data_IF_624430080753
#
_entry.id   IF_624430080753
#
_cell.length_a   1.000
_cell.length_b   1.000
_cell.length_c   1.000
_cell.angle_alpha   90.00
_cell.angle_beta   90.00
_cell.angle_gamma   90.00
#
_symmetry.space_group_name_H-M   'P 1'
#
loop_
_entity.id
_entity.type
_entity.pdbx_description
1 polymer ?
#
# COMPACT_ATOMS: atom_id res chain seq x y z
N UNK A 1 13.22 27.22 -3.52
CA UNK A 1 14.57 27.78 -3.32
C UNK A 1 15.41 27.02 -3.76
N UNK A 2 17.26 27.49 -4.38
CA UNK A 2 17.84 26.39 -4.70
C UNK A 2 18.78 26.00 -3.94
N UNK A 3 18.60 24.45 -4.29
CA UNK A 3 19.81 23.54 -2.95
C UNK A 3 20.81 24.80 -2.38
N UNK A 4 20.83 24.25 -1.29
CA UNK A 4 22.75 24.90 -0.66
C UNK A 4 23.64 23.36 -0.97
N UNK A 5 24.65 23.96 -1.52
CA UNK A 5 25.36 23.02 -1.38
C UNK A 5 26.57 22.60 -0.39
N UNK A 6 26.05 21.90 0.92
CA UNK A 6 26.58 21.66 1.99
C UNK A 6 26.51 19.99 2.68
N UNK A 7 26.08 19.01 1.89
CA UNK A 7 26.51 17.54 2.32
C UNK A 7 27.45 16.76 1.28
N UNK A 8 28.43 16.67 1.81
CA UNK A 8 29.39 15.54 1.16
C UNK A 8 28.94 13.67 0.64
N UNK A 9 28.63 13.53 -0.32
CA UNK A 9 28.02 12.18 -0.85
C UNK A 9 26.76 12.63 -1.10
N UNK A 10 25.76 13.55 -1.19
CA UNK A 10 24.56 13.76 -2.17
C UNK A 10 24.50 13.82 -3.42
N UNK A 11 24.14 12.83 -3.90
CA UNK A 11 24.36 12.42 -5.53
C UNK A 11 22.91 13.32 -6.45
N UNK A 12 22.23 13.04 -5.49
CA UNK A 12 20.85 13.77 -6.17
C UNK A 12 19.90 14.55 -4.95
N UNK A 13 19.11 15.08 -5.33
CA UNK A 13 17.65 15.75 -4.59
C UNK A 13 16.45 16.00 -5.74
N UNK A 14 15.63 15.87 -4.73
CA UNK A 14 14.24 16.65 -5.30
C UNK A 14 13.73 17.54 -4.90
N UNK A 15 12.89 18.85 -5.53
CA UNK A 15 12.48 19.33 -5.07
C UNK A 15 11.28 19.38 -4.49
N UNK A 16 10.59 19.17 -3.32
CA UNK A 16 9.40 18.91 -2.48
C UNK A 16 8.41 19.77 -2.75
N UNK A 17 8.93 20.80 -3.22
CA UNK A 17 7.56 21.87 -3.33
C UNK A 17 7.23 21.70 -4.77
N UNK A 18 8.13 21.66 -5.50
CA UNK A 18 7.76 21.36 -6.96
C UNK A 18 6.78 20.05 -7.55
N UNK A 19 7.17 18.98 -6.68
CA UNK A 19 5.85 17.47 -6.10
C UNK A 19 4.65 18.21 -5.64
N UNK A 20 4.76 19.00 -4.43
CA UNK A 20 3.43 19.46 -3.94
C UNK A 20 2.92 19.76 -4.52
N UNK A 21 3.27 21.39 -5.78
CA UNK A 21 2.81 22.49 -6.91
C UNK A 21 1.90 21.51 -7.66
N UNK A 22 2.60 20.77 -8.47
CA UNK A 22 2.41 19.60 -9.31
C UNK A 22 1.03 18.79 -9.24
N UNK A 23 1.33 18.11 -7.85
CA UNK A 23 0.20 17.24 -7.67
C UNK A 23 -0.92 18.33 -7.02
N UNK A 24 -0.94 18.93 -6.27
CA UNK A 24 -1.78 19.95 -5.76
C UNK A 24 -2.63 21.09 -7.63
N UNK A 25 -2.02 20.99 -8.43
CA UNK A 25 -2.54 21.62 -9.38
C UNK A 25 -3.47 20.72 -10.25
N UNK A 26 -2.85 19.29 -10.41
CA UNK A 26 -3.34 18.41 -10.99
C UNK A 26 -4.90 17.85 -10.28
N UNK A 27 -4.88 17.24 -8.72
CA UNK A 27 -6.35 17.05 -8.00
C UNK A 27 -7.21 18.11 -8.49
N UNK A 28 -6.71 19.29 -8.38
CA UNK A 28 -7.71 21.02 -8.92
C UNK A 28 -8.42 20.31 -10.22
N UNK A 29 -7.03 20.39 -11.67
CA UNK A 29 -7.58 19.78 -12.80
C UNK A 29 -8.47 19.01 -13.28
N UNK A 30 -8.69 18.22 -12.73
CA UNK A 30 -9.34 16.44 -12.30
C UNK A 30 -10.98 16.85 -11.90
N UNK A 31 -11.18 17.58 -10.61
CA UNK A 31 -12.72 17.99 -10.60
C UNK A 31 -13.39 18.22 -11.63
N UNK A 32 -13.02 19.54 -12.87
CA UNK A 32 -13.98 20.01 -13.70
C UNK A 32 -14.05 19.26 -14.81
N UNK A 33 -13.66 17.48 -14.42
CA UNK A 33 -14.22 16.57 -15.87
C UNK A 33 -15.11 16.29 -15.61
N UNK A 34 -15.97 15.70 -17.01
CA UNK A 34 -17.43 15.16 -17.04
C UNK A 34 -17.02 13.92 -16.97
N UNK A 35 -17.76 12.93 -16.00
CA UNK A 35 -17.38 11.64 -15.57
C UNK A 35 -18.60 11.47 -16.54
N UNK A 36 -18.34 9.95 -16.99
CA UNK A 36 -19.09 8.94 -18.08
C UNK A 36 -20.42 8.07 -16.73
N UNK A 37 -20.22 7.84 -15.92
CA UNK A 37 -20.73 7.52 -14.75
C UNK A 37 -20.78 8.27 -13.22
N UNK A 38 -21.82 9.27 -13.51
CA UNK A 38 -21.62 10.47 -12.40
C UNK A 38 -22.44 9.94 -11.12
N UNK A 39 -22.91 8.88 -11.18
CA UNK A 39 -23.26 8.42 -10.00
C UNK A 39 -22.83 7.42 -9.52
N UNK A 40 -21.89 6.57 -10.17
CA UNK A 40 -21.14 5.84 -9.31
C UNK A 40 -20.30 6.52 -8.74
N UNK A 41 -19.65 7.43 -9.10
CA UNK A 41 -18.48 8.84 -8.86
C UNK A 41 -19.30 9.62 -7.27
N UNK A 42 -20.66 9.50 -7.10
CA UNK A 42 -21.37 9.72 -5.83
C UNK A 42 -21.21 8.66 -4.72
N UNK A 43 -20.99 7.49 -5.12
CA UNK A 43 -20.20 6.63 -4.53
C UNK A 43 -19.30 6.58 -3.01
N UNK A 44 -18.47 7.31 -3.41
CA UNK A 44 -17.56 8.34 -2.95
C UNK A 44 -17.73 9.43 -2.18
N UNK A 45 -19.18 10.04 -2.12
CA UNK A 45 -19.51 11.38 -1.64
C UNK A 45 -18.71 12.33 -1.45
N UNK A 46 -18.08 12.26 -0.14
CA UNK A 46 -16.88 13.22 0.47
C UNK A 46 -15.37 13.14 0.07
N UNK A 47 -15.29 11.96 -0.40
CA UNK A 47 -14.06 11.45 -0.27
C UNK A 47 -13.65 12.35 -1.91
N UNK A 48 -12.47 13.18 -1.55
CA UNK A 48 -11.95 13.69 -3.08
C UNK A 48 -10.71 12.84 -3.63
N UNK A 49 -9.70 12.58 -2.58
CA UNK A 49 -8.58 12.04 -2.49
C UNK A 49 -8.45 10.54 -1.64
N UNK A 50 -8.15 9.77 -2.65
CA UNK A 50 -7.49 8.09 -2.23
C UNK A 50 -5.71 8.19 -2.42
N UNK A 51 -5.03 7.81 -1.35
CA UNK A 51 -3.64 7.65 -1.28
C UNK A 51 -3.48 6.14 -1.44
N UNK A 52 -2.69 5.11 -2.00
CA UNK A 52 -2.83 3.42 -1.77
C UNK A 52 -0.78 4.12 -2.03
N UNK A 53 -0.05 3.79 -1.22
CA UNK A 53 1.10 3.33 -1.30
C UNK A 53 1.61 2.43 -0.81
N UNK A 54 0.53 2.06 1.07
CA UNK A 54 1.71 1.73 1.99
C UNK A 54 0.60 -0.23 1.98
N UNK A 55 1.61 -1.36 1.84
CA UNK A 55 1.18 -2.23 2.03
C UNK A 55 1.58 -2.47 3.33
N UNK A 56 0.40 -3.49 4.32
CA UNK A 56 0.13 -3.14 5.43
C UNK A 56 1.26 -4.48 6.00
N UNK A 57 2.75 -3.49 6.57
CA UNK A 57 3.47 -4.48 6.79
C UNK A 57 3.78 -3.48 8.42
N UNK A 58 5.10 -4.42 9.04
CA UNK A 58 5.15 -3.33 10.39
C UNK A 58 6.61 -2.66 10.11
N UNK A 59 7.46 -3.46 8.98
CA UNK A 59 8.40 -3.00 8.29
C UNK A 59 7.85 -1.46 6.76
N UNK A 60 7.57 -0.29 7.57
CA UNK A 60 7.61 0.84 7.11
C UNK A 60 8.52 1.25 5.88
N UNK A 61 8.56 1.30 4.88
CA UNK A 61 9.61 1.49 3.79
C UNK A 61 10.16 2.89 3.53
N UNK A 62 11.51 3.33 3.54
CA UNK A 62 11.40 5.31 3.44
C UNK A 62 10.60 5.70 2.78
N UNK A 63 10.09 5.35 1.34
CA UNK A 63 9.42 5.91 0.40
C UNK A 63 7.98 5.84 0.96
N UNK A 64 7.43 5.16 1.59
CA UNK A 64 6.07 5.54 2.32
C UNK A 64 6.15 5.85 3.77
N UNK A 65 7.32 6.79 3.80
CA UNK A 65 7.15 7.36 5.12
C UNK A 65 6.74 9.00 4.45
N UNK A 66 8.08 8.78 3.41
CA UNK A 66 7.98 10.08 2.53
C UNK A 66 6.71 10.46 2.02
N UNK A 67 6.25 9.50 1.54
CA UNK A 67 3.96 9.51 0.78
C UNK A 67 3.82 10.15 2.38
N UNK A 68 3.82 9.35 3.40
CA UNK A 68 3.23 9.62 4.46
C UNK A 68 3.28 11.61 5.13
N UNK A 69 4.84 11.85 4.94
CA UNK A 69 5.08 13.47 5.13
C UNK A 69 4.67 14.39 4.26
N UNK A 70 4.21 14.41 2.58
CA UNK A 70 3.93 14.74 1.53
C UNK A 70 2.90 14.64 1.29
N UNK A 71 1.96 13.45 1.69
CA UNK A 71 -0.04 14.02 1.33
C UNK A 71 -0.33 14.90 2.09
N UNK A 72 -0.48 15.27 3.46
CA UNK A 72 -1.17 16.35 3.88
C UNK A 72 -0.49 17.26 3.33
N UNK A 73 0.13 18.00 3.12
CA UNK A 73 1.05 19.05 2.48
C UNK A 73 0.25 19.31 0.67
N UNK A 74 -0.09 18.28 -0.17
CA UNK A 74 -0.74 18.07 -1.21
C UNK A 74 -1.99 18.31 -0.90
N UNK A 75 -2.80 17.70 -0.30
CA UNK A 75 -4.48 17.73 0.28
C UNK A 75 -4.81 19.33 0.58
N UNK A 76 -3.49 19.80 1.28
CA UNK A 76 -3.92 21.45 2.01
C UNK A 76 -3.62 22.57 0.72
N UNK A 77 -2.54 22.10 -0.08
CA UNK A 77 -2.20 22.76 -1.04
C UNK A 77 -3.51 22.48 -2.54
N UNK A 78 -4.02 21.38 -2.83
CA UNK A 78 -5.21 21.29 -3.12
C UNK A 78 -6.73 22.15 -2.98
N UNK A 79 -6.31 22.51 -1.44
CA UNK A 79 -7.67 22.71 -1.01
C UNK A 79 -8.77 21.32 -0.36
N UNK A 80 -8.14 20.52 -0.34
CA UNK A 80 -8.85 19.62 -0.02
C UNK A 80 -8.80 19.31 1.92
N UNK A 81 -10.19 19.33 2.59
CA UNK A 81 -10.42 18.66 3.68
C UNK A 81 -9.42 17.71 3.76
N UNK A 82 -9.06 17.58 5.04
CA UNK A 82 -7.99 16.08 5.70
C UNK A 82 -9.23 14.99 5.69
N UNK A 83 -9.92 14.91 5.92
CA UNK A 83 -11.92 14.57 6.64
C UNK A 83 -12.53 13.82 4.96
N UNK A 84 -11.76 14.30 3.94
CA UNK A 84 -12.15 13.87 2.37
C UNK A 84 -11.29 13.19 1.70
N UNK A 85 -9.69 13.01 2.44
CA UNK A 85 -8.50 12.54 2.01
C UNK A 85 -8.69 10.80 2.61
N UNK A 86 -8.33 9.80 2.03
CA UNK A 86 -8.38 8.39 2.26
C UNK A 86 -6.75 8.04 2.50
N UNK A 87 -5.97 7.71 3.43
CA UNK A 87 -4.63 7.70 3.36
C UNK A 87 -4.58 5.85 3.37
N UNK A 88 -4.65 5.21 2.62
CA UNK A 88 -4.93 3.50 2.70
C UNK A 88 -3.66 2.21 2.36
N UNK A 89 -3.71 1.60 3.09
CA UNK A 89 -3.18 0.77 3.76
C UNK A 89 -3.35 -0.56 3.21
N UNK A 90 -2.89 -0.90 2.18
CA UNK A 90 -3.32 -2.10 1.50
C UNK A 90 -2.98 -3.54 2.05
N UNK A 91 -4.17 -4.26 3.50
CA UNK A 91 -3.44 -5.35 4.11
C UNK A 91 -4.40 -6.11 3.19
N UNK A 92 -4.16 -6.31 1.80
CA UNK A 92 -4.55 -7.32 0.84
C UNK A 92 -2.76 -7.82 0.20
N UNK A 93 -1.76 -8.02 0.71
CA UNK A 93 -1.03 -8.19 -0.14
C UNK A 93 -0.81 -9.90 -0.41
N UNK A 94 0.16 -9.74 -1.13
CA UNK A 94 0.37 -11.04 -1.67
C UNK A 94 1.84 -11.47 -1.39
N UNK A 95 2.66 -12.47 0.00
CA UNK A 95 3.97 -12.03 0.31
C UNK A 95 5.08 -12.93 -0.64
N UNK A 96 4.95 -13.52 -1.59
CA UNK A 96 5.90 -14.01 -3.18
C UNK A 96 6.08 -13.26 -3.96
N UNK A 97 4.88 -12.59 -4.49
CA UNK A 97 4.83 -11.85 -5.56
C UNK A 97 4.76 -10.27 -5.69
N UNK A 98 4.58 -9.83 -4.46
CA UNK A 98 4.45 -8.15 -4.11
C UNK A 98 5.54 -7.53 -3.26
N UNK A 99 6.92 -8.53 -3.19
CA UNK A 99 7.98 -8.31 -2.04
C UNK A 99 8.41 -6.83 -1.51
N UNK A 100 8.23 -6.61 -1.34
CA UNK A 100 8.95 -6.77 0.55
C UNK A 100 8.90 -8.19 1.36
N UNK A 101 9.96 -8.28 2.28
CA UNK A 101 9.78 -9.84 3.42
C UNK A 101 9.29 -8.71 4.46
N UNK A 102 7.89 -9.12 4.36
CA UNK A 102 6.96 -8.02 4.98
C UNK A 102 6.40 -9.11 6.19
N UNK A 103 6.87 -10.35 6.63
CA UNK A 103 6.66 -11.34 7.64
C UNK A 103 7.11 -11.06 8.33
N UNK A 104 8.89 -10.68 8.83
CA UNK A 104 9.45 -10.34 9.87
C UNK A 104 9.59 -8.38 9.96
N UNK A 105 9.63 -7.88 11.20
CA UNK A 105 10.54 -6.72 11.41
C UNK A 105 11.93 -6.46 11.27
N UNK A 106 12.25 -6.25 10.80
CA UNK A 106 13.95 -6.05 10.31
C UNK A 106 14.13 -4.70 11.38
N UNK A 107 14.87 -5.43 12.39
CA UNK A 107 15.77 -4.87 13.37
C UNK A 107 17.33 -5.63 13.06
N UNK A 108 18.32 -5.08 12.72
CA UNK A 108 19.70 -5.07 12.54
C UNK A 108 20.52 -5.83 13.30
N UNK A 109 19.51 -6.88 14.61
CA UNK A 109 20.29 -7.30 15.41
C UNK A 109 19.19 -8.04 16.03
N UNK A 110 17.39 -7.84 15.75
CA UNK A 110 16.64 -8.74 16.33
C UNK A 110 15.34 -9.03 15.21
N UNK A 111 15.30 -10.31 15.05
CA UNK A 111 13.95 -10.96 14.69
C UNK A 111 12.60 -10.85 15.38
N UNK A 112 11.78 -9.24 15.72
CA UNK A 112 10.81 -9.89 16.51
C UNK A 112 9.53 -10.43 15.70
N UNK A 113 8.64 -10.40 16.28
CA UNK A 113 6.75 -10.56 16.07
C UNK A 113 6.44 -11.07 14.70
N UNK A 114 6.17 -11.87 13.64
CA UNK A 114 5.74 -11.99 12.78
C UNK A 114 4.66 -12.36 12.37
N UNK A 115 4.25 -11.97 10.87
CA UNK A 115 2.97 -12.38 10.62
C UNK A 115 3.13 -13.41 9.87
N UNK A 116 1.61 -13.93 9.31
CA UNK A 116 2.12 -15.83 9.08
C UNK A 116 1.94 -15.68 7.49
N UNK A 117 3.52 -16.05 7.02
CA UNK A 117 3.93 -15.66 6.11
C UNK A 117 3.22 -16.06 4.38
N UNK A 118 1.75 -16.66 5.25
CA UNK A 118 0.53 -17.55 4.13
C UNK A 118 -0.78 -16.76 4.08
N UNK A 119 -0.88 -16.23 5.51
CA UNK A 119 -2.31 -15.78 5.34
C UNK A 119 -2.16 -14.14 5.35
N UNK A 120 -3.26 -13.55 4.95
CA UNK A 120 -3.48 -12.37 4.25
C UNK A 120 -3.72 -11.43 6.00
N UNK A 121 -2.86 -10.38 6.25
CA UNK A 121 -2.99 -9.22 7.62
C UNK A 121 -4.61 -9.14 7.99
N UNK A 122 -5.32 -8.78 6.83
CA UNK A 122 -7.01 -8.51 7.42
C UNK A 122 -7.76 -9.52 8.03
N UNK A 123 -6.73 -10.77 7.42
CA UNK A 123 -7.57 -12.35 8.18
C UNK A 123 -7.08 -13.14 9.31
N UNK A 124 -5.45 -12.73 9.70
CA UNK A 124 -4.70 -12.90 10.41
C UNK A 124 -5.19 -12.34 12.10
N UNK A 125 -5.11 -13.40 12.78
CA UNK A 125 -6.08 -13.49 14.15
C UNK A 125 -5.36 -12.13 15.28
N UNK A 126 -3.85 -11.70 14.88
CA UNK A 126 -2.69 -11.19 15.83
C UNK A 126 -1.35 -11.54 15.33
N UNK A 127 -0.90 -10.81 16.03
CA UNK A 127 0.85 -10.76 16.09
C UNK A 127 1.01 -11.63 16.91
N UNK A 128 1.88 -13.06 16.10
CA UNK A 128 2.60 -14.12 16.50
C UNK A 128 3.96 -13.57 16.87
N UNK A 129 4.51 -14.17 18.02
CA UNK A 129 5.86 -14.40 18.21
C UNK A 129 6.90 -15.63 18.53
N UNK A 130 7.31 -15.54 17.10
CA UNK A 130 7.88 -16.92 16.66
C UNK A 130 9.56 -17.17 17.55
N UNK A 131 9.70 -17.47 18.72
CA UNK A 131 11.13 -17.59 19.83
C UNK A 131 11.75 -18.53 18.77
N UNK A 132 11.88 -19.00 17.76
CA UNK A 132 12.93 -19.97 17.13
C UNK A 132 13.77 -19.18 15.94
N UNK A 133 13.09 -17.89 15.76
CA UNK A 133 14.03 -16.95 14.98
C UNK A 133 14.67 -16.16 15.39
N UNK A 134 14.35 -16.02 17.27
CA UNK A 134 15.25 -15.60 17.93
C UNK A 134 16.66 -16.49 18.19
N UNK A 135 16.62 -17.67 18.14
CA UNK A 135 18.36 -18.62 17.80
C UNK A 135 18.38 -19.03 16.44
N UNK A 136 19.11 -18.30 15.56
CA UNK A 136 19.75 -18.25 14.67
C UNK A 136 21.32 -17.83 15.02
N UNK A 137 22.28 -18.73 14.72
CA UNK A 137 23.47 -18.63 15.83
C UNK A 137 24.14 -16.79 15.31
N UNK A 138 24.85 -17.08 16.66
CA UNK A 138 25.78 -15.42 16.53
C UNK A 138 25.71 -14.46 16.54
N UNK A 139 23.96 -13.98 16.32
CA UNK A 139 24.12 -11.97 15.98
C UNK A 139 24.06 -11.84 17.51
N UNK A 140 25.43 -11.18 18.32
CA UNK A 140 25.30 -10.92 19.49
C UNK A 140 25.12 -9.42 18.92
N UNK A 141 24.08 -8.69 19.25
CA UNK A 141 23.63 -7.59 19.97
C UNK A 141 24.25 -6.18 19.77
N UNK A 142 24.49 -5.29 19.13
CA UNK A 142 24.71 -4.33 18.78
C UNK A 142 26.55 -3.99 18.42
N UNK A 143 26.43 -5.05 17.89
CA UNK A 143 28.18 -5.21 17.07
C UNK A 143 28.39 -4.16 15.61
N UNK A 144 26.56 -3.63 15.67
CA UNK A 144 26.99 -2.92 14.68
C UNK A 144 26.56 -1.63 14.65
N UNK A 145 26.19 -0.67 15.98
CA UNK A 145 26.68 0.69 16.29
C UNK A 145 27.75 1.03 16.45
N UNK A 146 27.97 2.13 15.59
CA UNK A 146 29.19 3.01 15.68
C UNK A 146 29.73 3.19 17.37
N UNK A 147 30.95 2.84 17.81
CA UNK A 147 31.15 2.76 19.55
C UNK A 147 30.51 4.50 20.25
N UNK A 148 31.01 4.95 19.05
CA UNK A 148 30.66 6.71 19.92
C UNK A 148 29.18 7.21 19.80
N UNK A 149 28.48 5.94 19.88
CA UNK A 149 26.77 6.92 19.74
C UNK A 149 25.77 5.53 20.38
N UNK A 150 27.01 4.67 20.94
CA UNK A 150 26.18 3.48 21.89
C UNK A 150 24.68 3.81 22.33
N UNK A 151 24.91 4.87 23.41
CA UNK A 151 23.62 4.86 24.33
C UNK A 151 22.65 5.57 23.44
N UNK A 152 22.88 6.43 22.32
CA UNK A 152 22.06 7.23 21.81
C UNK A 152 21.46 6.01 20.74
N UNK A 153 22.10 5.50 20.53
CA UNK A 153 21.23 4.11 19.36
C UNK A 153 20.43 2.72 20.56
N UNK A 154 21.16 3.10 21.94
CA UNK A 154 19.90 1.96 22.72
C UNK A 154 18.80 2.69 23.27
N UNK A 155 19.07 3.91 23.58
CA UNK A 155 17.44 4.93 23.55
C UNK A 155 16.22 4.65 22.33
N UNK A 156 17.15 4.71 20.91
CA UNK A 156 16.38 4.48 20.39
C UNK A 156 15.36 3.10 19.69
N UNK A 157 16.34 1.98 20.18
CA UNK A 157 16.04 0.72 20.01
C UNK A 157 14.72 -0.16 21.10
N UNK A 158 15.21 0.90 22.22
CA UNK A 158 13.92 0.58 23.61
C UNK A 158 12.99 1.33 23.07
N UNK A 159 13.06 2.54 22.36
CA UNK A 159 11.60 3.33 22.06
C UNK A 159 11.15 2.30 20.74
N UNK A 160 12.02 1.78 19.80
CA UNK A 160 11.07 0.83 18.98
C UNK A 160 10.77 -0.26 19.80
N UNK A 161 11.42 -1.35 20.00
CA UNK A 161 10.88 -2.18 21.08
C UNK A 161 9.26 -2.37 22.17
N UNK A 162 9.34 -1.05 22.50
CA UNK A 162 8.15 -0.46 23.80
C UNK A 162 7.05 -0.35 22.60
N UNK A 163 6.75 0.00 21.59
CA UNK A 163 5.44 0.44 20.23
C UNK A 163 5.61 -1.01 20.23
N UNK A 164 6.64 -2.17 19.76
CA UNK A 164 6.31 -3.30 19.06
C UNK A 164 5.86 -4.84 20.25
N UNK A 165 6.16 -4.14 21.57
CA UNK A 165 5.49 -4.90 22.42
C UNK A 165 3.89 -4.67 22.99
N UNK A 166 3.84 -3.06 23.19
CA UNK A 166 2.54 -2.58 22.78
C UNK A 166 1.62 -3.01 22.35
N UNK A 167 1.68 -3.47 20.81
CA UNK A 167 1.06 -3.90 20.20
C UNK A 167 0.90 -5.61 20.34
N UNK A 168 1.38 -5.83 20.44
CA UNK A 168 1.61 -7.85 20.53
C UNK A 168 0.59 -8.33 20.51
N UNK A 169 0.18 -9.84 20.61
CA UNK A 169 -0.71 -10.91 21.13
C UNK A 169 -1.50 -10.68 20.52
N UNK A 170 -2.61 -11.66 20.81
CA UNK A 170 -4.10 -11.61 20.20
C UNK A 170 -5.54 -10.21 20.09
N UNK A 171 -6.08 -10.38 19.26
CA UNK A 171 -6.83 -9.68 18.50
C UNK A 171 -6.31 -8.88 16.84
N UNK A 172 -7.05 -8.39 16.24
CA UNK A 172 -6.99 -7.57 15.05
C UNK A 172 -5.78 -7.31 14.46
N UNK A 173 -4.99 -8.42 13.45
CA UNK A 173 -3.92 -7.76 13.13
C UNK A 173 -3.71 -6.46 12.37
N UNK A 174 -4.17 -6.03 11.47
CA UNK A 174 -4.62 -4.94 10.67
C UNK A 174 -4.61 -3.72 11.65
N UNK A 175 -5.50 -3.83 12.62
CA UNK A 175 -5.51 -2.38 13.69
C UNK A 175 -4.26 -2.36 14.44
N UNK A 176 -3.82 -3.27 14.68
CA UNK A 176 -2.24 -3.33 15.12
C UNK A 176 -1.37 -2.61 14.54
N UNK A 177 -1.42 -2.75 12.71
CA UNK A 177 -0.09 -2.43 12.01
C UNK A 177 -0.16 -1.29 12.14
N UNK A 178 -1.71 -0.90 11.57
CA UNK A 178 -1.65 0.36 11.50
C UNK A 178 -1.40 1.57 12.73
N UNK A 179 -1.53 0.74 13.83
CA UNK A 179 -1.46 1.53 15.29
C UNK A 179 0.60 1.43 15.07
N UNK A 180 1.45 0.62 15.42
CA UNK A 180 2.50 0.45 15.29
C UNK A 180 3.17 1.55 14.10
N UNK A 181 2.20 1.69 13.10
CA UNK A 181 2.85 2.48 11.78
C UNK A 181 2.66 3.87 12.37
N UNK A 182 1.71 4.36 12.86
CA UNK A 182 1.19 5.66 13.13
C UNK A 182 1.85 6.64 14.75
N UNK A 183 2.56 5.06 15.51
CA UNK A 183 3.74 5.42 16.42
C UNK A 183 5.01 5.49 16.20
N UNK A 184 5.27 4.95 15.20
CA UNK A 184 6.63 4.76 14.28
C UNK A 184 6.76 5.83 13.52
N UNK A 185 5.37 6.96 12.77
CA UNK A 185 5.69 7.97 12.14
C UNK A 185 5.26 9.11 13.23
N UNK A 186 4.75 9.18 14.65
CA UNK A 186 4.82 10.35 15.57
C UNK A 186 6.07 10.04 16.08
N UNK A 187 7.10 9.03 16.03
CA UNK A 187 8.44 9.43 16.51
C UNK A 187 9.52 10.17 16.10
N UNK A 188 9.08 10.44 14.64
CA UNK A 188 9.44 11.53 13.97
C UNK A 188 8.97 13.06 14.24
N UNK A 189 7.85 13.28 14.30
CA UNK A 189 7.03 14.61 14.79
C UNK A 189 6.69 15.55 13.90
N UNK A 190 5.93 14.60 12.44
CA UNK A 190 5.67 14.89 11.37
C UNK A 190 3.96 14.70 11.37
N UNK A 191 3.39 15.63 10.77
CA UNK A 191 2.01 15.73 10.87
C UNK A 191 1.64 14.68 9.45
N UNK A 192 0.61 14.26 9.81
CA UNK A 192 0.54 12.62 8.80
C UNK A 192 -1.26 12.42 9.10
N UNK A 193 -1.74 11.70 7.99
CA UNK A 193 -3.49 11.93 7.42
C UNK A 193 -3.23 10.34 8.44
N UNK A 194 -4.13 9.77 8.94
CA UNK A 194 -4.04 8.68 10.07
C UNK A 194 -4.44 7.40 8.87
N UNK A 195 -3.55 6.48 8.58
CA UNK A 195 -3.67 5.23 7.96
C UNK A 195 -5.12 4.61 8.45
N UNK A 196 -6.00 3.92 7.23
CA UNK A 196 -6.86 2.91 7.14
C UNK A 196 -6.83 1.52 6.19
N UNK A 197 -7.17 0.47 6.40
CA UNK A 197 -7.42 -0.35 6.14
C UNK A 197 -8.25 -0.42 4.60
N UNK A 198 -7.55 -0.89 3.89
CA UNK A 198 -8.19 -1.03 2.46
C UNK A 198 -9.73 -2.17 2.79
N UNK A 199 -8.88 -3.29 3.09
CA UNK A 199 -10.20 -3.94 3.69
C UNK A 199 -11.24 -3.38 4.37
N UNK A 200 -11.24 -2.43 5.09
CA UNK A 200 -12.40 -1.73 5.88
C UNK A 200 -13.03 -0.79 4.90
N UNK A 201 -12.14 -0.26 4.03
CA UNK A 201 -12.82 1.40 3.46
C UNK A 201 -13.37 1.17 2.27
N UNK A 202 -11.61 0.66 1.35
CA UNK A 202 -12.17 0.45 0.17
C UNK A 202 -12.77 -0.45 -0.58
N UNK A 203 -12.66 -1.76 -0.16
CA UNK A 203 -13.21 -3.44 -0.70
C UNK A 203 -14.68 -3.34 -0.70
N UNK A 204 -15.23 -2.62 0.46
CA UNK A 204 -16.42 -2.40 0.08
C UNK A 204 -17.15 -1.47 -0.77
N UNK A 205 -16.38 -0.59 -0.81
CA UNK A 205 -16.82 0.71 -1.79
C UNK A 205 -16.45 0.22 -3.45
N UNK A 206 -15.30 -0.98 -3.63
CA UNK A 206 -15.15 -1.82 -4.76
C UNK A 206 -16.73 -2.62 -5.11
N UNK A 207 -17.26 -3.53 -3.70
CA UNK A 207 -18.19 -3.71 -4.09
C UNK A 207 -19.91 -3.48 -4.52
N UNK A 208 -19.27 -1.75 -4.31
CA UNK A 208 -20.46 -1.10 -4.87
C UNK A 208 -20.59 -0.63 -5.38
N UNK A 209 -19.56 -0.33 -6.37
CA UNK A 209 -19.29 0.46 -7.63
C UNK A 209 -19.20 -0.78 -8.68
N UNK A 210 -19.13 -2.12 -8.10
CA UNK A 210 -18.97 -3.55 -9.34
C UNK A 210 -20.57 -3.86 -9.55
N UNK A 211 -21.51 -3.65 -8.59
CA UNK A 211 -23.02 -3.56 -8.07
C UNK A 211 -23.53 -2.89 -8.68
N UNK A 212 -23.31 -1.28 -8.56
CA UNK A 212 -23.39 0.04 -9.46
C UNK A 212 -23.12 -0.47 -11.13
N UNK A 213 -21.98 -1.01 -12.03
CA UNK A 213 -21.74 -1.43 -12.96
C UNK A 213 -22.33 -1.86 -13.36
N UNK A 214 -22.56 -3.30 -12.80
CA UNK A 214 -23.65 -4.19 -12.74
C UNK A 214 -25.00 -3.58 -13.35
N UNK A 215 -25.48 -2.99 -12.67
CA UNK A 215 -27.18 -2.43 -13.04
C UNK A 215 -27.13 -1.50 -14.51
N UNK A 216 -25.68 -1.21 -14.56
CA UNK A 216 -25.31 -0.42 -15.57
C UNK A 216 -25.36 -0.97 -16.69
N UNK A 217 -25.58 -2.33 -16.97
CA UNK A 217 -24.97 -3.43 -17.98
C UNK A 217 -23.83 -4.20 -18.54
N UNK A 218 -22.85 -3.82 -17.60
CA UNK A 218 -21.28 -3.44 -17.27
C UNK A 218 -20.76 -4.48 -16.49
N UNK A 219 -21.33 -6.15 -16.70
CA UNK A 219 -21.28 -6.81 -15.37
C UNK A 219 -19.32 -7.27 -15.06
N UNK A 220 -18.83 -7.21 -14.23
CA UNK A 220 -17.34 -7.09 -13.92
C UNK A 220 -17.17 -8.80 -14.37
N UNK A 221 -17.43 -9.65 -14.57
CA UNK A 221 -17.57 -10.80 -15.23
C UNK A 221 -16.92 -11.24 -17.04
N UNK A 222 -17.61 -10.25 -17.61
CA UNK A 222 -18.14 -10.24 -18.97
C UNK A 222 -16.68 -9.10 -19.42
N UNK A 223 -16.26 -8.49 -18.43
CA UNK A 223 -15.03 -7.86 -18.91
C UNK A 223 -13.60 -8.47 -19.58
N UNK A 224 -13.44 -7.85 -20.52
CA UNK A 224 -12.44 -8.21 -21.68
C UNK A 224 -10.98 -8.41 -20.85
N UNK A 225 -10.20 -9.74 -21.05
CA UNK A 225 -9.31 -10.53 -20.57
C UNK A 225 -7.27 -10.29 -21.47
N UNK A 226 -6.83 -9.64 -21.88
CA UNK A 226 -5.81 -9.93 -23.07
C UNK A 226 -4.97 -11.41 -22.42
N UNK A 227 -5.17 -11.98 -23.14
CA UNK A 227 -3.72 -13.41 -23.13
C UNK A 227 -3.05 -13.64 -21.85
N UNK A 228 -2.51 -15.22 -22.17
CA UNK A 228 -3.51 -16.51 -22.59
C UNK A 228 -3.80 -17.46 -21.09
N UNK A 229 -3.09 -16.64 -19.68
CA UNK A 229 -3.70 -17.96 -18.61
C UNK A 229 -4.69 -18.02 -18.52
N UNK A 230 -5.75 -17.71 -19.14
CA UNK A 230 -7.23 -17.45 -18.24
C UNK A 230 -8.26 -18.40 -18.67
N UNK A 231 -7.96 -19.95 -19.02
CA UNK A 231 -8.45 -20.70 -19.48
C UNK A 231 -9.76 -21.57 -18.27
N UNK A 232 -9.14 -21.66 -17.28
CA UNK A 232 -9.76 -22.06 -16.60
C UNK A 232 -10.07 -20.83 -14.92
N UNK A 233 -8.98 -19.98 -14.74
CA UNK A 233 -9.28 -19.38 -13.11
C UNK A 233 -9.71 -18.06 -13.77
N UNK A 234 -10.86 -17.27 -12.81
CA UNK A 234 -11.34 -16.39 -13.81
C UNK A 234 -10.20 -14.42 -13.01
N UNK A 235 -9.39 -14.79 -12.24
CA UNK A 235 -8.13 -14.22 -11.73
C UNK A 235 -8.85 -12.88 -11.55
N UNK A 236 -10.01 -12.21 -11.32
CA UNK A 236 -10.94 -11.19 -10.77
C UNK A 236 -10.93 -11.23 -9.67
N UNK A 237 -10.88 -12.26 -8.66
CA UNK A 237 -11.54 -12.66 -7.55
C UNK A 237 -10.51 -13.67 -7.13
N UNK A 238 -10.30 -13.63 -5.66
CA UNK A 238 -9.61 -14.49 -5.17
C UNK A 238 -10.53 -15.01 -4.07
N UNK A 239 -10.98 -16.80 -3.90
CA UNK A 239 -12.16 -17.02 -2.52
C UNK A 239 -10.91 -17.44 -1.59
N UNK A 240 -11.60 -16.93 -0.45
CA UNK A 240 -11.15 -17.23 0.84
C UNK A 240 -11.79 -19.18 1.19
N UNK A 241 -10.35 -19.70 1.67
CA UNK A 241 -10.50 -21.15 2.52
C UNK A 241 -10.84 -21.07 4.31
N UNK A 242 -10.89 -22.28 4.43
CA UNK A 242 -11.01 -22.08 5.70
C UNK A 242 -10.25 -21.84 6.56
N UNK A 243 -8.85 -22.08 6.24
CA UNK A 243 -7.55 -22.02 6.46
C UNK A 243 -7.76 -20.32 6.78
N UNK A 244 -8.31 -19.36 6.16
CA UNK A 244 -8.56 -18.31 5.40
C UNK A 244 -7.09 -17.78 4.40
N UNK A 245 -6.88 -18.58 3.78
CA UNK A 245 -5.41 -18.49 2.42
C UNK A 245 -6.42 -18.05 1.19
N UNK A 246 -5.79 -17.40 0.47
CA UNK A 246 -6.30 -17.23 -0.84
C UNK A 246 -6.73 -18.37 -1.79
N UNK A 247 -7.35 -18.53 -2.55
CA UNK A 247 -7.49 -19.59 -3.68
C UNK A 247 -7.99 -18.79 -4.75
N UNK A 248 -7.79 -19.56 -6.47
CA UNK A 248 -7.80 -18.90 -7.59
C UNK A 248 -9.44 -19.39 -7.65
N UNK A 249 -10.19 -19.09 -8.10
CA UNK A 249 -11.45 -18.56 -8.79
C UNK A 249 -11.80 -18.71 -10.01
N UNK A 250 -12.95 -19.72 -10.30
CA UNK A 250 -13.38 -20.34 -11.56
C UNK A 250 -15.03 -19.60 -12.17
N UNK A 251 -15.22 -19.18 -12.90
CA UNK A 251 -16.58 -19.08 -13.08
C UNK A 251 -17.67 -19.90 -14.08
N UNK A 252 -17.84 -20.63 -13.16
CA UNK A 252 -18.57 -22.32 -13.98
C UNK A 252 -20.15 -21.68 -14.24
N UNK A 253 -21.21 -21.53 -15.54
CA UNK A 253 -22.49 -22.08 -14.94
C UNK A 253 -23.42 -20.82 -13.81
N UNK A 254 -22.44 -19.77 -14.43
CA UNK A 254 -22.88 -18.11 -13.43
C UNK A 254 -22.65 -18.35 -12.23
N UNK A 255 -21.33 -19.18 -11.96
CA UNK A 255 -21.33 -19.04 -10.13
C UNK A 255 -19.75 -18.83 -10.24
N UNK A 256 -19.03 -18.15 -9.06
CA UNK A 256 -17.93 -18.35 -8.90
C UNK A 256 -17.37 -19.70 -7.83
N UNK A 257 -16.46 -20.08 -8.19
CA UNK A 257 -15.79 -21.79 -7.81
C UNK A 257 -14.69 -21.68 -7.47
N UNK A 258 -14.15 -22.29 -6.01
CA UNK A 258 -13.04 -22.32 -5.29
C UNK A 258 -13.44 -23.58 -4.72
N UNK A 259 -12.09 -24.00 -3.94
CA UNK A 259 -11.62 -25.19 -3.25
C UNK A 259 -11.91 -24.04 -1.56
N UNK A 260 -12.75 -24.32 -0.60
CA UNK A 260 -12.84 -24.31 0.50
C UNK A 260 -11.99 -25.05 1.41
N UNK A 261 -12.64 -26.28 1.62
CA UNK A 261 -11.89 -27.00 2.10
C UNK A 261 -11.28 -28.24 0.74
N UNK A 262 -10.49 -29.39 1.27
CA UNK A 262 -9.89 -30.46 -0.20
C UNK A 262 -10.64 -31.00 0.02
N UNK A 263 -12.35 -31.47 0.50
CA UNK A 263 -13.05 -31.97 -0.13
C UNK A 263 -14.15 -30.83 -0.27
N UNK A 264 -14.76 -30.15 -0.35
CA UNK A 264 -15.53 -28.83 -0.51
C UNK A 264 -15.20 -28.03 -1.41
N UNK A 265 -15.42 -27.54 -2.10
CA UNK A 265 -16.17 -26.45 -3.30
C UNK A 265 -17.14 -25.73 -2.21
N UNK A 266 -16.91 -24.14 -2.21
CA UNK A 266 -17.86 -23.11 -2.50
C UNK A 266 -18.12 -22.77 -3.65
N UNK A 267 -19.32 -22.64 -3.98
CA UNK A 267 -20.22 -22.19 -5.17
C UNK A 267 -20.84 -20.54 -4.63
N UNK A 268 -20.87 -19.78 -5.74
CA UNK A 268 -21.50 -18.02 -5.31
C UNK A 268 -21.68 -17.94 -6.29
N UNK A 269 -23.08 -17.98 -6.53
CA UNK A 269 -24.02 -17.43 -7.54
C UNK A 269 -23.28 -15.95 -8.21
N UNK A 270 -23.50 -15.38 -9.41
CA UNK A 270 -23.18 -14.07 -10.16
C UNK A 270 -23.49 -12.92 -9.37
N UNK A 271 -24.76 -12.98 -8.93
CA UNK A 271 -25.94 -11.69 -8.41
C UNK A 271 -25.29 -11.84 -6.81
N UNK A 272 -24.41 -12.97 -6.29
CA UNK A 272 -23.89 -13.21 -4.65
C UNK A 272 -22.44 -12.51 -4.56
N UNK A 273 -22.28 -12.29 -6.00
CA UNK A 273 -20.61 -11.65 -5.52
C UNK A 273 -20.46 -10.50 -4.71
N UNK A 274 -21.06 -9.24 -5.00
CA UNK A 274 -20.91 -8.31 -4.34
C UNK A 274 -21.12 -8.79 -2.70
N UNK A 275 -21.99 -9.11 -2.35
CA UNK A 275 -22.15 -9.34 -0.83
C UNK A 275 -20.60 -10.08 -0.62
N UNK A 276 -20.20 -11.45 -1.32
CA UNK A 276 -19.26 -12.43 -0.48
C UNK A 276 -17.88 -11.29 -0.42
N UNK A 277 -18.22 -9.77 -1.75
CA UNK A 277 -16.84 -8.95 -1.40
C UNK A 277 -17.20 -8.17 -0.37
N UNK A 278 -18.46 -7.76 0.07
CA UNK A 278 -18.85 -7.23 1.30
C UNK A 278 -18.47 -8.12 2.59
N UNK A 279 -18.30 -9.03 2.52
CA UNK A 279 -18.51 -9.95 3.82
C UNK A 279 -16.99 -11.07 3.60
N UNK A 280 -15.82 -10.49 2.92
CA UNK A 280 -14.84 -11.26 2.82
C UNK A 280 -14.43 -12.77 2.77
N UNK A 281 -15.23 -12.78 1.91
CA UNK A 281 -15.70 -14.52 1.36
C UNK A 281 -14.62 -14.79 0.29
N UNK A 282 -14.70 -13.52 -0.83
CA UNK A 282 -13.87 -13.15 -1.77
C UNK A 282 -12.94 -11.71 -1.83
N UNK A 283 -12.43 -11.32 -2.19
CA UNK A 283 -11.36 -10.22 -2.15
C UNK A 283 -11.12 -9.81 -4.00
N UNK A 284 -11.12 -9.09 -3.77
CA UNK A 284 -11.19 -8.21 -5.37
C UNK A 284 -9.50 -8.30 -5.58
N UNK A 285 -9.34 -8.81 -6.86
CA UNK A 285 -8.07 -8.35 -7.23
C UNK A 285 -7.59 -7.10 -7.85
N UNK A 286 -6.35 -6.73 -8.40
CA UNK A 286 -5.99 -5.96 -9.04
C UNK A 286 -6.77 -4.96 -10.48
N UNK A 287 -6.74 -5.94 -11.12
CA UNK A 287 -7.94 -5.77 -12.01
C UNK A 287 -9.24 -5.21 -11.75
N UNK A 288 -10.01 -5.98 -10.69
CA UNK A 288 -11.42 -4.83 -10.01
C UNK A 288 -11.01 -3.89 -9.23
N UNK A 289 -9.80 -3.92 -8.60
CA UNK A 289 -9.45 -2.93 -8.00
C UNK A 289 -9.12 -1.32 -8.73
N UNK A 290 -8.47 -1.54 -9.81
CA UNK A 290 -8.31 -0.60 -11.18
C UNK A 290 -9.76 -0.64 -11.47
N UNK A 291 -10.66 -1.37 -12.09
CA UNK A 291 -11.78 -1.34 -12.40
C UNK A 291 -12.97 -0.45 -11.60
N UNK A 292 -13.03 -0.26 -10.50
CA UNK A 292 -13.24 0.61 -9.99
C UNK A 292 -12.89 2.12 -9.71
N UNK A 293 -11.72 1.69 -8.87
CA UNK A 293 -11.09 3.11 -8.61
C UNK A 293 -10.80 3.58 -10.19
N UNK A 294 -10.90 3.45 -11.02
CA UNK A 294 -10.53 3.95 -12.33
C UNK A 294 -12.46 4.59 -12.68
N UNK A 295 -13.16 4.74 -11.64
CA UNK A 295 -14.61 5.18 -12.03
C UNK A 295 -14.72 6.02 -10.42
N UNK A 296 -13.64 6.30 -9.80
CA UNK A 296 -13.63 7.14 -8.55
C UNK A 296 -12.38 8.39 -8.30
N UNK A 297 -12.73 9.35 -7.28
CA UNK A 297 -12.01 10.44 -7.22
C UNK A 297 -10.64 9.41 -6.96
N UNK A 298 -9.45 10.24 -8.09
CA UNK A 298 -7.87 9.87 -7.53
C UNK A 298 -7.27 10.83 -8.04
N UNK A 299 -5.42 10.61 -7.69
CA UNK A 299 -4.68 10.14 -6.55
C UNK A 299 -3.74 11.32 -6.46
N UNK A 300 -2.75 11.20 -5.07
CA UNK A 300 -1.68 10.97 -5.94
C UNK A 300 0.03 9.69 -5.29
N UNK A 301 -0.32 9.10 -6.03
CA UNK A 301 1.67 8.08 -6.65
C UNK A 301 2.62 8.35 -5.64
N UNK A 302 2.77 8.29 -4.73
CA UNK A 302 4.04 8.43 -3.63
C UNK A 302 4.21 7.13 -2.76
N UNK A 303 5.30 6.14 -3.46
CA UNK A 303 5.98 5.63 -3.05
C UNK A 303 6.24 4.55 -3.64
N UNK A 304 6.99 4.34 -4.26
CA UNK A 304 7.72 2.79 -4.83
C UNK A 304 7.22 2.14 -5.79
N UNK A 305 6.50 2.91 -6.97
CA UNK A 305 6.07 2.46 -8.18
C UNK A 305 5.28 2.64 -8.98
N UNK A 306 5.29 3.17 -10.52
CA UNK A 306 4.09 2.97 -11.01
C UNK A 306 3.02 1.76 -11.53
N UNK A 307 2.01 1.78 -10.97
CA UNK A 307 0.82 0.22 -11.54
C UNK A 307 1.40 -0.22 -12.97
N UNK A 308 1.89 1.23 -13.82
CA UNK A 308 1.77 0.96 -15.12
C UNK A 308 3.16 -0.25 -15.43
N UNK A 309 3.54 -0.86 -14.71
CA UNK A 309 4.28 -2.29 -15.17
C UNK A 309 3.12 -3.80 -14.97
N UNK A 310 2.62 -3.58 -14.13
CA UNK A 310 1.82 -4.79 -13.47
C UNK A 310 -0.29 -4.83 -14.06
N UNK A 311 -0.30 -3.63 -15.10
CA UNK A 311 -1.35 -4.01 -15.49
C UNK A 311 -1.67 -2.84 -16.46
N UNK A 312 -1.33 -2.29 -17.92
CA UNK A 312 -1.51 -1.77 -18.72
C UNK A 312 -2.43 -2.31 -19.93
N UNK A 313 -2.29 -3.66 -20.26
CA UNK A 313 -3.38 -3.66 -21.06
C UNK A 313 -4.91 -4.22 -20.76
N UNK A 314 -4.87 -4.52 -19.20
CA UNK A 314 -5.85 -4.94 -18.49
C UNK A 314 -6.21 -3.30 -18.63
N UNK A 315 -5.79 -2.16 -18.29
CA UNK A 315 -6.53 -1.05 -18.07
C UNK A 315 -7.06 -0.68 -19.55
N UNK A 316 -6.45 -0.64 -20.38
CA UNK A 316 -6.77 -0.44 -21.80
C UNK A 316 -7.88 -1.12 -22.14
N UNK A 317 -7.77 -2.49 -22.10
CA UNK A 317 -9.27 -3.42 -22.61
C UNK A 317 -10.19 -3.13 -21.63
N UNK A 318 -10.04 -2.76 -20.02
CA UNK A 318 -11.39 -2.21 -19.09
C UNK A 318 -11.82 -0.38 -19.50
N UNK A 319 -10.96 0.10 -20.09
CA UNK A 319 -11.26 1.02 -20.30
C UNK A 319 -11.95 1.54 -21.61
N UNK A 320 -11.65 0.48 -22.83
CA UNK A 320 -12.54 0.56 -23.75
C UNK A 320 -13.93 -0.57 -23.75
N UNK A 321 -14.14 -1.32 -23.04
CA UNK A 321 -15.08 -1.84 -22.55
C UNK A 321 -16.33 -1.02 -21.96
N UNK A 322 -15.60 -0.25 -20.99
CA UNK A 322 -16.27 0.64 -19.91
C UNK A 322 -16.29 2.16 -20.88
N UNK A 323 -16.37 2.04 -22.13
CA UNK A 323 -16.12 3.46 -23.33
C UNK A 323 -15.35 4.41 -22.31
N UNK A 324 -14.49 4.33 -21.51
CA UNK A 324 -13.73 5.60 -20.96
C UNK A 324 -12.69 6.27 -21.90
N UNK A 325 -12.43 7.24 -22.44
CA UNK A 325 -11.57 8.21 -23.34
C UNK A 325 -10.33 8.04 -22.44
N UNK A 326 -9.74 7.85 -21.33
CA UNK A 326 -8.52 7.40 -20.37
C UNK A 326 -8.16 6.26 -21.28
N UNK A 327 -6.90 6.13 -21.28
CA UNK A 327 -6.55 4.56 -21.69
C UNK A 327 -5.10 4.02 -20.97
N UNK A 328 -4.21 3.39 -20.86
CA UNK A 328 -3.21 3.09 -19.87
C UNK A 328 -2.17 3.92 -19.95
N UNK A 329 -1.79 4.75 -20.80
CA UNK A 329 -0.96 5.69 -20.99
C UNK A 329 -1.43 7.28 -20.59
N UNK A 330 -2.50 6.88 -20.03
CA UNK A 330 -3.33 8.58 -19.46
C UNK A 330 -4.37 8.23 -18.01
N UNK A 331 -4.58 6.77 -17.69
CA UNK A 331 -4.99 6.00 -16.55
C UNK A 331 -4.38 5.31 -15.57
N UNK A 332 -3.11 5.87 -14.98
CA UNK A 332 -2.43 5.41 -14.03
C UNK A 332 -3.52 5.90 -12.56
N UNK A 333 -4.72 5.08 -12.29
CA UNK A 333 -5.24 5.02 -11.42
C UNK A 333 -6.45 6.21 -11.33
N UNK A 334 -6.57 7.07 -12.17
CA UNK A 334 -7.26 8.26 -12.24
C UNK A 334 -8.09 8.13 -13.16
N UNK A 335 -9.34 8.67 -13.47
CA UNK A 335 -10.26 9.25 -14.09
C UNK A 335 -9.75 10.85 -14.89
N UNK A 336 -8.31 10.42 -15.19
CA UNK A 336 -7.88 11.88 -15.08
C UNK A 336 -6.58 12.35 -15.92
N UNK A 337 -6.12 11.38 -16.69
CA UNK A 337 -4.70 11.58 -17.70
C UNK A 337 -3.22 11.97 -16.63
N UNK A 338 -2.65 11.09 -17.65
CA UNK A 338 -1.24 10.88 -17.18
C UNK A 338 -0.32 11.82 -16.47
N UNK A 339 -0.04 11.07 -15.43
CA UNK A 339 0.92 12.17 -14.36
C UNK A 339 2.16 11.15 -13.85
N UNK A 340 3.37 11.10 -14.30
CA UNK A 340 4.56 10.19 -13.16
C UNK A 340 4.67 11.00 -12.32
N UNK A 341 4.80 11.11 -11.13
CA UNK A 341 4.54 11.34 -9.92
C UNK A 341 6.31 11.53 -10.00
N UNK A 342 6.92 12.52 -9.50
CA UNK A 342 9.09 12.11 -8.78
C UNK A 342 8.66 11.29 -7.30
N UNK A 343 8.48 9.71 -7.70
CA UNK A 343 8.76 8.99 -6.37
C UNK A 343 10.08 8.48 -6.27
N UNK A 344 10.32 8.32 -5.11
CA UNK A 344 11.55 8.18 -4.71
C UNK A 344 12.21 6.78 -5.74
N UNK A 345 13.52 7.42 -6.08
CA UNK A 345 14.01 5.57 -6.90
C UNK A 345 14.01 4.41 -5.61
N UNK A 346 13.14 3.46 -5.87
CA UNK A 346 13.76 1.98 -5.54
C UNK A 346 14.57 1.88 -5.65
N UNK A 347 15.52 1.51 -4.90
CA UNK A 347 16.53 0.41 -4.84
C UNK A 347 16.10 -0.80 -4.12
N UNK A 348 16.54 -1.93 -4.54
CA UNK A 348 15.47 -3.23 -4.37
C UNK A 348 15.60 -3.81 -3.01
N UNK A 349 17.01 -2.96 -1.79
CA UNK A 349 17.01 -3.20 -0.37
C UNK A 349 15.88 -2.66 -0.06
N UNK A 350 14.80 -3.44 0.51
CA UNK A 350 14.07 -3.11 1.46
C UNK A 350 14.42 -2.86 3.12
N UNK A 351 14.31 -1.53 3.15
CA UNK A 351 15.00 -1.44 4.63
C UNK A 351 13.53 -0.18 4.97
N UNK A 352 13.33 -0.93 6.10
CA UNK A 352 11.97 -0.58 6.94
C UNK A 352 12.64 0.36 8.05
N UNK A 353 11.64 1.58 8.48
CA UNK A 353 11.94 2.46 9.52
C UNK A 353 12.54 1.98 10.72
N UNK A 354 12.44 0.96 10.62
CA UNK A 354 12.92 0.50 12.44
C UNK A 354 14.87 0.58 12.26
N UNK A 355 14.95 0.41 11.09
CA UNK A 355 16.46 0.36 10.63
C UNK A 355 17.06 1.74 10.35
N UNK A 356 16.16 2.54 9.54
CA UNK A 356 16.36 3.85 9.52
C UNK A 356 16.70 4.78 10.79
N UNK A 357 15.38 4.63 11.44
CA UNK A 357 14.83 5.23 12.86
C UNK A 357 16.49 4.96 13.59
N UNK A 358 16.58 3.47 13.81
CA UNK A 358 18.15 3.55 14.65
C UNK A 358 19.13 4.10 14.16
N UNK A 359 19.74 4.08 13.16
CA UNK A 359 20.52 4.96 12.79
C UNK A 359 20.78 6.04 12.57
N UNK A 360 19.53 6.60 12.26
CA UNK A 360 20.09 8.35 11.32
C UNK A 360 18.93 8.73 12.71
N UNK A 361 17.75 8.67 13.22
CA UNK A 361 17.06 8.97 14.28
C UNK A 361 16.24 9.77 13.52
N UNK A 362 15.36 10.83 14.72
CA UNK A 362 14.31 11.47 13.70
C UNK A 362 14.69 12.60 13.43
N UNK A 363 15.92 13.67 13.52
CA UNK A 363 16.44 15.04 13.32
C UNK A 363 16.78 14.61 11.76
N UNK A 364 17.84 13.65 11.70
CA UNK A 364 17.77 13.52 10.17
C UNK A 364 17.30 12.86 9.87
N UNK A 365 16.58 12.02 9.76
CA UNK A 365 15.27 11.33 8.64
C UNK A 365 14.43 12.84 8.59
N UNK A 366 14.09 13.64 9.20
CA UNK A 366 13.34 15.36 8.97
C UNK A 366 14.06 16.05 8.43
N UNK A 367 15.22 16.16 8.09
CA UNK A 367 16.63 16.76 7.38
C UNK A 367 16.21 16.52 6.07
N UNK A 368 16.08 15.03 5.72
CA UNK A 368 15.98 14.53 4.46
C UNK A 368 14.76 14.72 3.85
N UNK A 369 13.72 14.01 4.36
CA UNK A 369 12.13 15.11 4.28
C UNK A 369 11.76 16.42 4.33
N UNK A 370 12.15 17.43 4.59
CA UNK A 370 12.54 18.94 4.40
C UNK A 370 13.11 19.35 3.22
N UNK A 371 14.35 18.89 3.16
CA UNK A 371 15.22 19.27 1.86
C UNK A 371 15.24 18.47 0.34
N UNK A 372 14.38 17.20 0.67
CA UNK A 372 14.16 16.67 -0.69
C UNK A 372 15.52 15.68 -0.87
N UNK A 373 16.25 15.60 -0.05
CA UNK A 373 17.27 14.45 -0.37
C UNK A 373 17.44 13.11 -0.80
N UNK A 374 17.26 12.96 -1.64
CA UNK A 374 17.40 11.39 -2.31
C UNK A 374 19.14 10.96 -2.04
N UNK A 375 19.15 10.88 -0.53
CA UNK A 375 20.23 10.20 -0.45
C UNK A 375 19.97 8.89 -0.81
N UNK A 376 20.76 8.51 -1.70
CA UNK A 376 21.71 6.94 -1.39
C UNK A 376 22.01 6.98 -0.39
N UNK A 377 21.22 6.52 0.73
CA UNK A 377 21.54 5.72 1.50
C UNK A 377 22.02 4.68 1.57
N UNK A 378 23.17 4.21 0.65
CA UNK A 378 23.73 3.23 0.50
C UNK A 378 23.91 2.56 1.53
N UNK A 379 22.67 2.08 2.58
CA UNK A 379 22.46 0.88 3.45
C UNK A 379 23.23 -0.10 3.06
N UNK A 380 23.99 -0.56 2.13
CA UNK A 380 24.70 -0.98 2.12
C UNK A 380 25.74 -1.03 3.71
N UNK A 381 25.51 -2.10 4.25
CA UNK A 381 26.25 -2.41 5.65
C UNK A 381 28.01 -1.54 5.07
N UNK A 382 28.21 -0.77 5.64
CA UNK A 382 29.40 0.26 6.15
C UNK A 382 30.08 -0.65 6.70
N UNK A 383 30.34 -1.99 6.57
CA UNK A 383 31.66 -2.64 7.28
C UNK A 383 32.44 -1.80 6.46
N UNK A 384 33.33 -0.89 7.44
CA UNK A 384 34.52 -0.10 7.23
C UNK A 384 35.96 -1.18 7.68
N UNK A 385 36.11 -1.18 6.41
CA UNK A 385 37.41 -2.46 7.17
C UNK A 385 38.27 -1.70 8.07
#
# INVERSE_FOLDING_TARGET
MGCSQAVAGVVDCIDVQEIIDENAQVIRKSQDRRRRFPEIYQLYRSIELISTFSHLTPNLPFDEVFGNYVLPKIADAAGIPRDHVINCAYDNYIPRTDTPKAHTVQLGIVNPKVLHPEIIPSLQDGFFYDPTELIKDGQNRVKSAPEEHLEVFRARFDQIEAILEKYSGPGDATEKLLKIRQEFLALLGIETIPEVAFSKVLQPKIADVLEALYREGFPFWEMPVPEEKYIKDTFLVEGIDAQKKRRHVRFENGAFVFEYTPQQERRIPAEKIFDALRDFAVIPTMPLVILATATAPQIPHLGGGVWKQYAPPHVDAQAEWLGIPERSNTLILSTGGHILLRAFRRNEEFIGFPVIYLTYGPGRIREALENGYIRRVEFKRHVLL
#
